data_IF_111448038888
#
_entry.id   IF_111448038888
#
_cell.length_a   1.000
_cell.length_b   1.000
_cell.length_c   1.000
_cell.angle_alpha   90.00
_cell.angle_beta   90.00
_cell.angle_gamma   90.00
#
_symmetry.space_group_name_H-M   'P 1'
#
loop_
_entity.id
_entity.type
_entity.pdbx_description
1 polymer ?
#
# COMPACT_ATOMS: atom_id res chain seq x y z
N UNK A 1 -3.79 -11.64 1.25
CA UNK A 1 -3.24 -10.78 2.22
C UNK A 1 -3.11 -9.72 1.28
N UNK A 2 -3.69 -8.41 1.35
CA UNK A 2 -3.42 -7.60 0.43
C UNK A 2 -1.61 -6.32 1.21
N UNK A 3 -1.01 -6.33 -0.15
CA UNK A 3 0.15 -5.33 0.79
C UNK A 3 0.18 -4.11 0.16
N UNK A 4 0.03 -3.19 1.33
CA UNK A 4 0.01 -1.61 1.04
C UNK A 4 1.64 -1.56 0.56
N UNK A 5 1.08 -0.19 0.10
CA UNK A 5 2.09 0.68 -0.65
C UNK A 5 3.58 1.08 0.60
N UNK A 6 3.18 1.41 1.49
CA UNK A 6 4.23 0.99 2.65
C UNK A 6 4.89 0.10 3.01
N UNK A 7 4.62 -1.34 2.97
CA UNK A 7 5.42 -2.37 2.70
C UNK A 7 6.33 -2.73 1.41
N UNK A 8 5.60 -2.27 0.45
CA UNK A 8 6.53 -2.18 -0.95
C UNK A 8 7.98 -0.85 -1.04
N UNK A 9 7.54 -0.26 -0.21
CA UNK A 9 8.64 0.74 -0.60
C UNK A 9 9.23 0.35 0.43
N UNK A 10 9.07 0.34 1.81
CA UNK A 10 9.97 -0.13 2.82
C UNK A 10 10.89 -0.95 2.79
N UNK A 11 10.86 -2.43 2.10
CA UNK A 11 11.40 -3.59 1.46
C UNK A 11 12.41 -3.00 -0.12
N UNK A 12 11.88 -2.15 -0.83
CA UNK A 12 12.98 -1.76 -1.67
C UNK A 12 13.66 -0.33 -1.75
N UNK A 13 13.31 0.37 -0.78
CA UNK A 13 14.01 0.95 0.33
C UNK A 13 15.29 0.76 1.30
N UNK A 14 15.22 -0.21 1.84
CA UNK A 14 15.51 -1.17 3.16
C UNK A 14 15.65 -0.52 4.13
N UNK A 15 14.14 0.11 4.33
CA UNK A 15 13.81 1.14 5.74
C UNK A 15 14.28 -0.17 6.99
N UNK A 16 14.39 1.03 7.87
CA UNK A 16 14.17 -0.43 9.37
C UNK A 16 12.78 -1.26 9.20
N UNK A 17 13.56 -2.60 9.34
CA UNK A 17 12.20 -3.29 9.46
C UNK A 17 11.73 -4.19 8.40
N UNK A 18 12.28 -3.92 7.33
CA UNK A 18 12.11 -4.03 5.81
C UNK A 18 12.44 -5.91 6.13
N UNK A 19 13.50 -6.51 6.82
CA UNK A 19 13.71 -7.75 7.13
C UNK A 19 12.22 -8.47 7.63
N UNK A 20 11.43 -7.98 8.38
CA UNK A 20 10.66 -8.28 9.06
C UNK A 20 9.13 -8.74 8.44
N UNK A 21 9.55 -7.34 7.32
CA UNK A 21 8.53 -7.21 6.21
C UNK A 21 8.47 -8.30 5.53
N UNK A 22 9.45 -8.77 4.50
CA UNK A 22 10.32 -10.17 4.16
C UNK A 22 9.70 -11.12 4.85
N UNK A 23 9.94 -11.57 6.20
CA UNK A 23 9.60 -12.63 6.50
C UNK A 23 7.89 -12.61 6.28
N UNK A 24 7.10 -12.12 7.02
CA UNK A 24 5.86 -11.99 6.50
C UNK A 24 5.28 -12.23 5.60
N UNK A 25 5.79 -11.44 4.34
CA UNK A 25 5.93 -12.14 2.96
C UNK A 25 6.10 -13.41 2.32
N UNK A 26 7.01 -13.84 2.72
CA UNK A 26 7.52 -15.42 2.83
C UNK A 26 6.41 -15.95 3.85
N UNK A 27 5.80 -15.68 4.70
CA UNK A 27 5.27 -16.92 5.61
C UNK A 27 3.95 -16.67 5.46
N UNK A 28 3.21 -16.20 4.37
CA UNK A 28 1.69 -15.88 4.16
C UNK A 28 1.43 -17.17 3.47
N UNK A 29 0.32 -17.98 4.23
CA UNK A 29 -0.57 -18.88 4.07
C UNK A 29 -1.40 -18.82 2.85
N UNK A 30 -1.51 -17.54 2.83
CA UNK A 30 -2.99 -16.79 1.78
C UNK A 30 -2.60 -16.43 0.65
N UNK A 31 -2.98 -15.93 -0.36
CA UNK A 31 -2.59 -15.45 -1.37
C UNK A 31 -2.23 -13.48 -1.37
N UNK A 32 -1.38 -13.08 -1.91
CA UNK A 32 -0.66 -12.16 -1.72
C UNK A 32 -1.55 -11.08 -2.86
N UNK A 33 -2.28 -10.38 -2.52
CA UNK A 33 -2.95 -8.98 -3.23
C UNK A 33 -2.23 -7.84 -3.47
N UNK A 34 -2.31 -6.95 -4.49
CA UNK A 34 -2.07 -5.52 -4.95
C UNK A 34 -2.80 -4.93 -5.06
N UNK A 35 -3.41 -4.10 -5.39
CA UNK A 35 -3.84 -3.16 -6.10
C UNK A 35 -3.18 -2.27 -6.88
N UNK A 36 -3.92 -1.82 -8.62
CA UNK A 36 -3.38 -0.67 -9.18
C UNK A 36 -3.41 1.00 -8.60
N UNK A 37 -3.66 0.66 -7.21
CA UNK A 37 -3.13 1.92 -6.71
C UNK A 37 -1.75 2.09 -6.24
N UNK A 38 -1.95 0.75 -5.18
CA UNK A 38 -0.83 0.39 -4.16
C UNK A 38 0.72 0.71 -4.93
N UNK A 39 -0.11 0.20 -5.95
CA UNK A 39 1.34 0.40 -7.33
C UNK A 39 1.64 1.66 -7.52
N UNK A 40 0.46 2.27 -8.36
CA UNK A 40 0.98 3.96 -8.17
C UNK A 40 1.50 4.88 -7.02
N UNK A 41 0.79 4.12 -6.01
CA UNK A 41 1.29 4.92 -4.62
C UNK A 41 2.92 4.62 -4.74
N UNK A 42 3.10 3.00 -4.33
CA UNK A 42 4.38 2.81 -4.20
C UNK A 42 5.37 3.31 -5.17
N UNK A 43 5.32 3.32 -6.49
CA UNK A 43 5.88 4.19 -7.68
C UNK A 43 6.17 5.37 -7.18
N UNK A 44 5.26 6.01 -6.88
CA UNK A 44 5.67 7.72 -6.58
C UNK A 44 6.30 7.58 -5.39
N UNK A 45 5.88 7.10 -4.19
CA UNK A 45 6.35 7.50 -2.93
C UNK A 45 7.98 6.62 -3.38
N UNK A 46 8.17 5.70 -3.83
CA UNK A 46 9.70 5.46 -4.45
C UNK A 46 10.61 6.27 -4.93
N UNK A 47 10.13 6.96 -6.22
CA UNK A 47 10.56 7.83 -6.75
C UNK A 47 10.89 9.25 -6.39
N UNK A 48 9.90 9.58 -5.54
CA UNK A 48 9.78 10.68 -4.20
C UNK A 48 11.08 10.97 -3.38
N UNK A 49 11.47 9.74 -2.58
CA UNK A 49 12.15 9.39 -2.07
C UNK A 49 13.73 9.08 -2.36
N UNK A 50 13.79 8.37 -3.64
CA UNK A 50 15.04 9.25 -4.27
C UNK A 50 15.43 10.09 -4.75
N UNK A 51 15.18 10.85 -4.93
CA UNK A 51 15.33 12.19 -5.46
C UNK A 51 15.12 13.51 -4.88
N UNK A 52 14.29 13.47 -3.69
CA UNK A 52 14.46 14.40 -1.95
C UNK A 52 16.34 15.07 -2.25
N UNK A 53 15.84 16.52 -2.52
CA UNK A 53 14.96 17.55 -2.20
C UNK A 53 14.22 17.80 -3.42
N UNK A 54 15.06 17.22 -4.30
CA UNK A 54 14.40 17.36 -5.88
C UNK A 54 12.95 16.82 -5.93
N UNK A 55 12.22 16.63 -6.88
CA UNK A 55 11.11 16.16 -7.53
C UNK A 55 11.57 15.41 -8.56
N UNK A 56 11.28 14.05 -8.47
CA UNK A 56 11.87 13.43 -9.39
C UNK A 56 11.36 13.72 -10.96
N UNK A 57 12.21 12.90 -11.86
CA UNK A 57 12.32 12.71 -12.99
C UNK A 57 11.89 11.95 -13.84
N UNK A 58 10.60 12.18 -14.79
CA UNK A 58 10.48 10.80 -15.52
C UNK A 58 10.89 9.21 -15.86
N UNK A 59 12.03 9.74 -15.91
CA UNK A 59 13.04 8.10 -15.94
C UNK A 59 13.20 7.60 -14.33
N UNK A 60 13.89 8.77 -13.79
CA UNK A 60 13.06 8.10 -12.37
C UNK A 60 12.02 7.67 -11.77
N UNK A 61 10.99 7.74 -12.43
CA UNK A 61 9.64 7.37 -11.77
C UNK A 61 9.58 6.24 -12.85
N UNK A 62 10.14 6.20 -14.12
CA UNK A 62 9.99 4.80 -14.94
C UNK A 62 10.90 3.50 -14.21
N UNK A 63 12.15 3.88 -13.27
CA UNK A 63 12.74 3.38 -12.71
C UNK A 63 12.41 2.45 -11.46
N UNK A 64 10.98 3.39 -10.75
CA UNK A 64 10.91 3.05 -9.51
C UNK A 64 9.53 2.21 -9.92
N UNK A 65 9.31 2.72 -11.00
CA UNK A 65 8.03 1.28 -12.10
C UNK A 65 8.44 -0.22 -11.73
N UNK A 66 9.78 0.58 -12.58
CA UNK A 66 10.47 -1.33 -12.96
C UNK A 66 10.52 -2.04 -11.75
N UNK A 67 11.03 -1.04 -10.75
CA UNK A 67 11.34 -2.17 -9.00
C UNK A 67 10.11 -2.56 -8.66
N UNK A 68 9.34 -1.96 -8.73
CA UNK A 68 7.63 -2.23 -7.97
C UNK A 68 7.19 -3.25 -8.50
N UNK A 69 6.78 -2.91 -10.39
CA UNK A 69 6.52 -4.79 -10.97
C UNK A 69 7.61 -5.62 -10.85
N UNK A 70 8.80 -5.78 -10.42
CA UNK A 70 9.40 -6.84 -10.62
C UNK A 70 9.45 -7.12 -9.56
N UNK A 71 8.99 -6.49 -8.11
CA UNK A 71 8.65 -7.40 -6.41
C UNK A 71 7.43 -7.62 -6.57
N UNK A 72 6.14 -7.16 -7.34
CA UNK A 72 4.82 -7.52 -7.17
C UNK A 72 5.18 -8.92 -7.99
N UNK A 73 5.86 -9.40 -8.60
CA UNK A 73 6.25 -10.61 -9.62
C UNK A 73 7.35 -11.62 -8.49
N UNK A 74 8.12 -11.44 -7.72
CA UNK A 74 8.51 -12.34 -7.17
C UNK A 74 7.81 -12.24 -5.64
N UNK A 75 7.37 -11.72 -5.57
CA UNK A 75 6.15 -11.83 -4.32
C UNK A 75 5.20 -12.90 -4.62
N UNK A 76 5.11 -13.09 -5.85
CA UNK A 76 3.78 -14.00 -6.67
C UNK A 76 2.60 -13.32 -6.79
N UNK A 77 2.52 -12.04 -6.34
CA UNK A 77 1.28 -11.07 -5.77
C UNK A 77 0.16 -10.75 -7.12
N UNK A 78 -1.04 -11.19 -7.02
CA UNK A 78 -2.26 -10.87 -7.97
C UNK A 78 -2.84 -9.58 -7.58
N UNK A 79 -2.38 -8.98 -8.83
CA UNK A 79 -3.33 -7.77 -9.10
C UNK A 79 -4.59 -7.46 -9.25
N UNK A 80 -5.35 -7.10 -8.52
CA UNK A 80 -7.07 -6.76 -8.40
C UNK A 80 -7.52 -5.54 -8.90
N UNK A 81 -8.49 -5.63 -9.65
CA UNK A 81 -8.52 -4.23 -10.18
C UNK A 81 -9.75 -3.65 -9.00
N UNK A 82 -9.50 -1.88 -8.97
CA UNK A 82 -10.49 -1.34 -7.91
C UNK A 82 -12.06 -1.35 -8.48
N UNK A 83 -12.69 -2.13 -8.05
CA UNK A 83 -14.18 -2.00 -8.17
C UNK A 83 -15.03 -0.48 -7.52
N UNK A 84 -16.50 -0.79 -8.14
CA UNK A 84 -17.25 0.45 -7.68
C UNK A 84 -17.43 -0.38 -6.27
N UNK A 85 -17.49 -0.72 -5.68
CA UNK A 85 -18.02 -1.27 -3.97
C UNK A 85 -16.63 -1.03 -3.27
N UNK A 86 -15.53 -1.49 -4.30
CA UNK A 86 -14.32 -0.69 -2.98
C UNK A 86 -14.28 0.70 -3.19
N UNK A 87 -14.31 1.58 -4.51
CA UNK A 87 -14.80 3.12 -4.06
C UNK A 87 -15.68 3.79 -3.38
N UNK A 88 -16.85 2.94 -2.98
CA UNK A 88 -17.54 3.02 -2.12
C UNK A 88 -17.33 2.93 -0.97
N UNK A 89 -16.66 1.87 -0.43
CA UNK A 89 -15.94 1.44 0.99
C UNK A 89 -15.18 2.35 1.62
N UNK A 90 -14.30 2.93 0.02
CA UNK A 90 -13.34 4.00 0.54
C UNK A 90 -13.85 5.26 1.15
N UNK A 91 -14.93 5.88 0.72
CA UNK A 91 -15.64 6.47 1.12
C UNK A 91 -15.97 6.92 2.45
N UNK A 92 -16.87 5.21 2.96
CA UNK A 92 -17.25 5.08 4.16
C UNK A 92 -15.76 4.95 5.22
N UNK A 93 -14.92 4.78 4.53
CA UNK A 93 -13.79 4.84 5.42
C UNK A 93 -13.07 5.78 5.40
N UNK A 94 -13.28 7.13 4.64
CA UNK A 94 -12.75 8.26 5.04
C UNK A 94 -14.02 8.82 5.67
N UNK A 95 -14.96 8.42 5.77
CA UNK A 95 -15.81 8.72 6.39
C UNK A 95 -16.06 8.65 7.88
N UNK A 96 -15.72 7.50 8.50
CA UNK A 96 -15.55 6.61 9.37
C UNK A 96 -13.83 7.03 10.23
N UNK A 97 -13.04 7.18 9.45
CA UNK A 97 -11.44 6.76 9.97
C UNK A 97 -10.48 8.09 9.20
N UNK A 98 -11.17 8.87 8.21
CA UNK A 98 -10.65 9.79 7.32
C UNK A 98 -10.07 10.97 8.21
N UNK A 99 -8.31 11.42 7.55
CA UNK A 99 -7.90 12.59 7.55
C UNK A 99 -8.71 13.65 7.12
N UNK A 100 -9.85 13.93 6.39
CA UNK A 100 -11.02 14.40 5.66
C UNK A 100 -11.85 14.91 6.96
N UNK A 101 -12.37 13.96 7.77
CA UNK A 101 -13.34 14.08 9.24
C UNK A 101 -12.22 14.39 10.28
N UNK A 102 -10.97 14.53 10.28
CA UNK A 102 -9.98 14.74 11.57
C UNK A 102 -10.42 13.30 12.30
N UNK A 103 -10.38 12.24 12.04
CA UNK A 103 -9.91 10.82 13.04
C UNK A 103 -8.88 10.94 13.33
N UNK A 104 -8.74 9.95 14.65
CA UNK A 104 -7.34 9.91 14.84
C UNK A 104 -6.61 8.72 14.25
N UNK A 105 -7.02 8.36 13.41
CA UNK A 105 -6.31 7.01 12.27
C UNK A 105 -5.65 7.60 11.46
N UNK A 106 -6.39 9.24 10.72
CA UNK A 106 -5.91 10.08 9.79
C UNK A 106 -5.70 9.85 8.28
N UNK A 107 -6.64 8.55 8.16
CA UNK A 107 -6.41 7.45 6.77
C UNK A 107 -6.53 8.92 5.91
N UNK A 108 -5.36 8.98 4.51
CA UNK A 108 -5.39 9.82 3.30
C UNK A 108 -5.96 8.74 2.24
N UNK A 109 -6.19 9.41 1.02
CA UNK A 109 -7.12 8.60 0.00
C UNK A 109 -6.42 7.19 -0.28
N UNK A 110 -4.76 6.77 -0.36
CA UNK A 110 -4.57 5.89 -0.55
C UNK A 110 -4.98 4.81 0.49
N UNK A 111 -4.50 5.36 2.11
CA UNK A 111 -5.17 4.24 2.98
C UNK A 111 -6.69 4.10 2.81
N UNK A 112 -7.51 4.88 2.64
CA UNK A 112 -8.97 4.89 2.55
C UNK A 112 -9.07 3.72 1.61
N UNK A 113 -8.19 3.17 0.17
CA UNK A 113 -8.59 2.43 -0.43
C UNK A 113 -8.21 1.30 -0.48
N UNK A 114 -6.99 1.39 0.35
CA UNK A 114 -6.10 -0.15 0.82
C UNK A 114 -6.92 -0.56 1.77
N UNK A 115 -7.34 -0.16 2.90
CA UNK A 115 -8.33 -0.55 3.94
C UNK A 115 -9.85 -0.75 3.02
N UNK A 116 -10.43 -0.08 2.26
CA UNK A 116 -11.48 -0.57 1.55
C UNK A 116 -11.41 -2.15 0.72
N UNK A 117 -9.97 -2.11 -0.02
CA UNK A 117 -9.67 -3.44 -0.89
C UNK A 117 -9.98 -4.26 -0.11
N UNK A 118 -9.14 -4.24 1.15
CA UNK A 118 -8.99 -5.22 1.95
C UNK A 118 -10.41 -5.72 2.73
N UNK A 119 -11.37 -4.75 3.18
CA UNK A 119 -12.29 -4.87 3.24
C UNK A 119 -13.46 -5.81 2.49
N UNK A 120 -13.99 -4.86 1.37
CA UNK A 120 -14.20 -5.94 0.31
C UNK A 120 -13.82 -7.42 -0.41
N UNK A 121 -12.34 -7.34 -0.26
CA UNK A 121 -11.59 -8.96 -0.70
C UNK A 121 -11.94 -10.04 0.81
N UNK A 122 -11.89 -9.37 2.09
CA UNK A 122 -12.20 -10.23 2.68
C UNK A 122 -11.01 -10.77 3.65
N UNK A 123 -9.69 -9.80 3.24
CA UNK A 123 -8.38 -10.41 3.50
C UNK A 123 -7.64 -9.41 4.44
N UNK A 124 -6.86 -9.88 5.16
CA UNK A 124 -6.15 -9.04 6.07
C UNK A 124 -4.75 -7.80 5.44
N UNK A 125 -4.51 -7.27 6.05
CA UNK A 125 -4.11 -6.12 5.31
C UNK A 125 -2.39 -5.81 6.26
N UNK A 126 -1.34 -6.44 5.24
CA UNK A 126 -0.33 -6.08 5.35
C UNK A 126 0.19 -4.85 5.13
N UNK A 127 0.97 -3.84 6.40
CA UNK A 127 1.45 -2.55 6.41
C UNK A 127 2.56 -1.88 6.88
N UNK A 128 3.19 -0.88 7.06
CA UNK A 128 4.32 -0.70 7.88
C UNK A 128 3.62 0.86 8.02
N UNK A 129 3.92 1.30 9.34
CA UNK A 129 3.57 2.02 10.26
C UNK A 129 2.48 1.96 11.10
N UNK A 130 1.73 3.12 11.43
CA UNK A 130 0.35 2.87 12.52
C UNK A 130 -0.97 3.20 11.72
N UNK A 131 -0.57 3.86 10.30
CA UNK A 131 -2.21 4.61 9.53
C UNK A 131 -3.28 3.57 10.27
N UNK A 132 -3.30 2.15 10.10
CA UNK A 132 -4.32 1.55 10.72
C UNK A 132 -4.63 0.80 11.82
N UNK A 133 -3.97 1.30 12.70
CA UNK A 133 -4.14 0.99 14.29
C UNK A 133 -5.10 1.01 15.05
N UNK A 134 -5.38 2.05 14.22
CA UNK A 134 -6.93 3.01 15.36
C UNK A 134 -8.22 2.24 14.13
N UNK A 135 -8.26 1.82 13.11
CA UNK A 135 -9.24 0.71 12.16
C UNK A 135 -9.72 -0.48 13.08
N UNK A 136 -10.52 -0.99 12.54
CA UNK A 136 -10.88 -2.42 12.72
C UNK A 136 -10.13 -3.28 12.06
N UNK A 137 -8.95 -3.12 11.40
CA UNK A 137 -8.12 -3.90 10.82
C UNK A 137 -6.91 -3.74 11.55
N UNK A 138 -6.74 -3.18 12.74
CA UNK A 138 -5.50 -3.40 13.56
C UNK A 138 -4.64 -4.67 14.04
#
# INVERSE_FOLDING_TARGET
MLVDASVIVAILSREPGYVELEKRLAAADTPLIVTPLVKFEAVVSLARQKSTPQKPTPSLVRQAQQAVDAMVEDISASEVPISSEIGRLAIEASTNYGKSVGHIADLNFGDCFAYASAKALGVSLLYKGNDFAHTDLA
#
